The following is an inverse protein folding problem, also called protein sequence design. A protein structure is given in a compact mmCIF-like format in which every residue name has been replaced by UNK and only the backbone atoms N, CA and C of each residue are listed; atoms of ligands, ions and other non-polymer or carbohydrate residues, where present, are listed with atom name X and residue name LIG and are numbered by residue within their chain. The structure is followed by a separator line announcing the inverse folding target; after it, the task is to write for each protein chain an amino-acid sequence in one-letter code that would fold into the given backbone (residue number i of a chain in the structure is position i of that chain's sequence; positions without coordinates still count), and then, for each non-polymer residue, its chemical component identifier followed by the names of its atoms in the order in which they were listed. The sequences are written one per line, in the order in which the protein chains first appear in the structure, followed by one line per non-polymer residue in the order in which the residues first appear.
data_IF_996359563290
#
_entry.id   IF_996359563290
#
_cell.length_a   1.000
_cell.length_b   1.000
_cell.length_c   1.000
_cell.angle_alpha   90.00
_cell.angle_beta   90.00
_cell.angle_gamma   90.00
#
_symmetry.space_group_name_H-M   'P 1'
#
loop_
_entity.id
_entity.type
_entity.pdbx_description
1 polymer ?
#
# COMPACT_ATOMS: atom_id res chain seq x y z
N UNK A 1 11.32 26.07 -18.87
CA UNK A 1 10.92 25.90 -17.39
C UNK A 1 11.02 24.45 -17.60
N UNK A 2 12.24 24.25 -16.48
CA UNK A 2 12.79 22.44 -16.43
C UNK A 2 11.89 22.30 -15.11
N UNK A 3 11.16 21.21 -15.09
CA UNK A 3 10.42 20.02 -14.04
C UNK A 3 11.16 20.22 -13.43
N UNK A 4 11.56 20.06 -11.98
CA UNK A 4 12.52 19.11 -10.86
C UNK A 4 12.03 17.97 -10.91
N UNK A 5 12.71 16.68 -11.04
CA UNK A 5 12.29 15.79 -10.97
C UNK A 5 12.43 15.61 -9.67
N UNK A 6 11.35 14.43 -9.28
CA UNK A 6 11.94 13.85 -7.66
C UNK A 6 12.52 12.80 -7.55
N UNK A 7 13.66 13.30 -6.92
CA UNK A 7 14.83 12.12 -6.54
C UNK A 7 14.34 11.33 -5.24
N UNK A 8 14.16 10.08 -5.73
CA UNK A 8 14.05 9.46 -5.13
C UNK A 8 15.13 8.41 -4.05
N UNK A 9 16.49 9.08 -4.18
CA UNK A 9 17.57 8.52 -3.88
C UNK A 9 18.74 9.36 -3.79
N UNK A 10 18.69 10.68 -3.34
CA UNK A 10 19.31 11.52 -2.94
C UNK A 10 18.85 12.15 -1.41
N UNK A 11 19.69 11.91 -0.35
CA UNK A 11 20.24 12.38 1.14
C UNK A 11 20.42 13.84 0.90
N UNK A 12 19.26 15.04 1.02
CA UNK A 12 19.76 16.09 0.98
C UNK A 12 19.36 16.69 1.94
N UNK A 13 20.52 16.63 3.54
CA UNK A 13 20.58 17.88 4.37
C UNK A 13 20.64 19.04 4.07
N UNK A 14 19.57 19.47 3.96
CA UNK A 14 18.87 21.52 4.50
C UNK A 14 18.40 21.79 2.76
N UNK A 15 16.89 21.28 2.61
CA UNK A 15 16.07 21.60 2.00
C UNK A 15 15.42 22.65 2.33
N UNK A 16 15.17 24.06 1.46
CA UNK A 16 13.92 24.87 2.04
C UNK A 16 13.18 24.24 1.87
N UNK A 17 12.47 24.49 3.40
CA UNK A 17 10.92 24.15 3.50
C UNK A 17 10.52 25.47 2.80
N UNK A 18 9.71 24.44 1.33
CA UNK A 18 8.67 24.94 1.01
C UNK A 18 7.44 24.90 1.69
N UNK A 19 6.88 26.31 1.47
CA UNK A 19 5.88 26.44 2.50
C UNK A 19 4.58 25.44 2.52
N UNK A 20 4.36 24.39 3.24
CA UNK A 20 3.34 23.12 3.09
C UNK A 20 2.01 23.69 2.96
N UNK A 21 1.47 23.59 2.48
CA UNK A 21 -0.52 23.67 2.56
C UNK A 21 -0.72 23.46 3.87
N UNK A 22 -1.13 24.70 4.12
CA UNK A 22 -1.39 24.99 6.12
C UNK A 22 -2.53 24.16 5.88
N UNK A 23 -3.71 23.21 6.37
CA UNK A 23 -4.57 22.71 6.66
C UNK A 23 -6.02 23.89 7.21
N UNK A 24 -6.81 24.08 6.56
CA UNK A 24 -8.01 24.95 7.21
C UNK A 24 -8.20 24.98 8.36
N UNK A 25 -9.02 26.17 9.08
CA UNK A 25 -9.64 25.51 10.39
C UNK A 25 -10.48 24.42 10.47
N UNK A 26 -11.36 24.00 10.20
CA UNK A 26 -11.46 22.49 9.67
C UNK A 26 -11.19 21.47 9.55
N UNK A 27 -10.04 21.44 8.83
CA UNK A 27 -8.97 20.55 8.98
C UNK A 27 -8.21 20.28 10.20
N UNK A 28 -7.56 21.49 10.70
CA UNK A 28 -6.89 21.76 12.11
C UNK A 28 -7.68 21.28 13.43
N UNK A 29 -9.09 21.32 13.08
CA UNK A 29 -9.92 20.93 14.07
C UNK A 29 -9.81 19.18 14.25
N UNK A 30 -10.16 18.48 12.69
CA UNK A 30 -10.49 17.64 12.75
C UNK A 30 -8.70 16.40 12.96
N UNK A 31 -7.89 17.02 12.93
CA UNK A 31 -6.38 16.80 13.22
C UNK A 31 -6.29 17.11 14.95
N UNK A 32 -6.58 17.84 15.54
CA UNK A 32 -6.72 17.75 16.76
C UNK A 32 -7.71 17.14 17.70
N UNK A 33 -8.41 16.67 16.73
CA UNK A 33 -9.76 15.70 17.73
C UNK A 33 -8.70 14.15 17.87
N UNK A 34 -8.68 14.06 16.50
CA UNK A 34 -7.08 12.28 16.69
C UNK A 34 -5.96 12.51 17.48
N UNK A 35 -5.66 13.91 17.77
CA UNK A 35 -4.07 13.83 18.28
C UNK A 35 -4.76 13.72 19.90
N UNK A 36 -5.92 14.23 20.28
CA UNK A 36 -6.40 14.24 21.78
C UNK A 36 -6.63 12.85 21.94
N UNK A 37 -7.31 11.90 21.11
CA UNK A 37 -7.22 10.33 21.39
C UNK A 37 -5.98 9.89 21.36
N UNK A 38 -5.30 10.01 20.74
CA UNK A 38 -3.62 9.47 20.45
C UNK A 38 -2.77 9.63 22.21
N UNK A 39 -2.95 11.03 22.65
CA UNK A 39 -2.70 11.70 23.16
C UNK A 39 -3.51 10.99 24.79
N UNK A 40 -4.47 10.26 24.96
CA UNK A 40 -4.93 9.54 25.71
C UNK A 40 -4.70 8.03 25.64
N UNK A 41 -4.51 7.82 24.57
CA UNK A 41 -3.91 6.11 24.50
C UNK A 41 -2.59 5.99 24.57
N UNK A 42 -1.79 7.17 24.90
CA UNK A 42 -0.26 7.21 25.30
C UNK A 42 -0.31 7.36 27.07
N UNK A 43 -1.58 7.85 27.40
CA UNK A 43 -1.72 8.23 29.04
C UNK A 43 -1.99 7.29 29.52
N UNK A 44 -3.13 6.51 28.81
CA UNK A 44 -3.35 4.90 29.40
C UNK A 44 -2.69 3.98 28.77
N UNK A 45 -1.79 3.52 28.15
CA UNK A 45 -0.61 2.81 28.17
C UNK A 45 0.71 2.99 28.69
N UNK A 46 0.98 4.21 29.58
CA UNK A 46 2.13 4.37 30.60
C UNK A 46 3.30 5.63 30.11
N UNK A 47 2.26 6.03 29.00
CA UNK A 47 3.47 7.19 28.62
C UNK A 47 3.82 6.95 26.99
N UNK A 48 3.71 5.46 26.38
CA UNK A 48 4.25 5.68 25.55
C UNK A 48 3.50 4.18 24.35
N UNK A 49 3.31 4.54 23.09
CA UNK A 49 2.35 3.54 22.50
C UNK A 49 4.10 3.15 21.47
N UNK A 50 3.47 2.23 21.03
CA UNK A 50 4.53 1.82 19.54
C UNK A 50 3.74 2.76 18.32
N UNK A 51 5.12 2.53 17.34
CA UNK A 51 4.67 3.13 16.54
C UNK A 51 3.40 2.53 15.36
N UNK A 52 3.42 1.31 15.35
CA UNK A 52 2.38 0.34 15.01
C UNK A 52 1.06 1.09 14.96
N UNK A 53 0.97 0.93 16.90
CA UNK A 53 -0.37 1.61 16.98
C UNK A 53 -0.55 2.83 16.89
N UNK A 54 0.35 3.94 16.89
CA UNK A 54 0.20 5.34 16.19
C UNK A 54 -0.02 5.06 15.05
N UNK A 55 0.01 4.74 13.83
CA UNK A 55 -0.31 4.26 12.73
C UNK A 55 -1.54 3.98 12.21
N UNK A 56 -1.71 2.83 13.16
CA UNK A 56 -3.24 2.48 13.00
C UNK A 56 -4.17 3.44 13.31
N UNK A 57 -4.11 4.35 14.27
CA UNK A 57 -4.66 5.74 14.84
C UNK A 57 -4.62 6.60 13.97
N UNK A 58 -3.77 7.08 13.53
CA UNK A 58 -3.76 7.98 12.34
C UNK A 58 -4.30 7.46 10.93
N UNK A 59 -4.24 6.45 10.61
CA UNK A 59 -4.68 5.87 9.51
C UNK A 59 -6.32 5.23 9.29
N UNK A 60 -6.82 4.61 10.84
CA UNK A 60 -8.11 3.94 10.45
C UNK A 60 -8.75 3.92 12.27
N UNK A 61 -8.49 5.51 12.67
CA UNK A 61 -9.66 5.29 13.63
C UNK A 61 -10.97 5.98 13.07
N UNK A 62 -12.02 5.36 13.63
CA UNK A 62 -13.49 5.56 12.72
C UNK A 62 -13.74 7.08 12.57
N UNK A 63 -14.03 7.86 12.05
CA UNK A 63 -14.87 8.73 11.47
C UNK A 63 -13.56 10.02 11.93
N UNK A 64 -11.74 9.86 12.03
CA UNK A 64 -10.67 10.47 12.39
C UNK A 64 -9.74 10.13 11.58
N UNK A 65 -9.54 8.67 11.08
CA UNK A 65 -8.31 8.40 10.85
C UNK A 65 -8.10 8.81 9.29
N UNK A 66 -7.33 8.85 8.68
CA UNK A 66 -6.83 9.30 7.02
C UNK A 66 -7.83 8.51 5.94
N UNK A 67 -7.96 7.31 6.11
CA UNK A 67 -9.03 6.35 5.04
C UNK A 67 -10.57 6.51 6.05
N UNK A 68 -10.79 6.75 7.25
CA UNK A 68 -12.06 6.65 7.91
C UNK A 68 -13.07 7.62 8.25
N UNK A 69 -12.21 9.00 7.53
CA UNK A 69 -12.62 10.66 7.75
C UNK A 69 -13.40 11.00 6.87
N UNK A 70 -13.76 10.31 5.55
CA UNK A 70 -14.76 10.99 4.94
C UNK A 70 -14.79 11.96 3.89
N UNK A 71 -13.40 12.89 4.02
CA UNK A 71 -12.93 13.64 2.84
C UNK A 71 -12.40 12.81 1.75
N UNK A 72 -12.77 13.71 0.73
CA UNK A 72 -12.22 13.41 -0.41
C UNK A 72 -10.52 13.91 0.00
N UNK A 73 -9.65 12.42 0.18
CA UNK A 73 -8.54 12.74 -0.15
C UNK A 73 -7.50 12.10 -0.84
N UNK A 74 -8.10 11.25 -2.19
CA UNK A 74 -7.72 10.52 -3.00
C UNK A 74 -7.92 11.18 -4.36
N UNK A 75 -6.90 11.17 -5.31
CA UNK A 75 -7.32 12.05 -6.99
C UNK A 75 -6.68 13.05 -6.70
N UNK A 76 -6.95 13.69 -7.94
CA UNK A 76 -5.68 14.75 -8.30
C UNK A 76 -5.78 16.14 -7.23
N UNK A 77 -7.13 16.44 -6.60
CA UNK A 77 -7.54 17.20 -5.50
C UNK A 77 -6.92 16.63 -3.89
N UNK A 78 -6.61 15.42 -3.81
CA UNK A 78 -5.87 14.46 -2.95
C UNK A 78 -4.65 14.75 -2.65
N UNK A 79 -4.10 13.73 -1.73
CA UNK A 79 -2.42 13.46 -1.46
C UNK A 79 -2.06 12.35 -2.31
N UNK A 80 -2.56 11.43 -3.17
CA UNK A 80 -1.50 10.64 -3.91
C UNK A 80 -3.13 10.32 -5.25
N UNK A 81 -2.25 9.77 -6.19
CA UNK A 81 -2.76 9.92 -7.61
C UNK A 81 -2.26 8.22 -7.35
N UNK A 82 -2.92 7.22 -7.65
CA UNK A 82 -3.18 5.86 -7.90
C UNK A 82 -2.71 5.45 -9.31
N UNK A 83 -1.96 4.51 -9.63
CA UNK A 83 -2.18 3.83 -11.38
C UNK A 83 -3.52 4.34 -12.14
N UNK A 84 -4.41 3.11 -11.26
CA UNK A 84 -6.07 3.14 -11.79
C UNK A 84 -6.29 4.59 -11.90
N UNK A 85 -6.11 5.55 -11.53
CA UNK A 85 -6.53 6.99 -11.67
C UNK A 85 -5.87 7.73 -12.66
N UNK A 86 -4.81 7.45 -13.30
CA UNK A 86 -3.82 7.54 -14.51
C UNK A 86 -4.70 7.53 -15.87
N UNK A 87 -5.22 6.27 -15.89
CA UNK A 87 -6.05 5.82 -17.53
C UNK A 87 -6.17 4.55 -16.86
N UNK A 88 -6.92 3.28 -18.38
CA UNK A 88 -7.42 2.30 -18.05
C UNK A 88 -6.41 1.21 -18.74
N UNK A 89 -5.03 1.41 -18.79
CA UNK A 89 -4.33 0.55 -19.24
C UNK A 89 -3.88 -0.65 -18.11
N UNK A 90 -3.30 -0.47 -16.80
CA UNK A 90 -3.33 -0.92 -16.01
C UNK A 90 -4.44 -2.09 -15.50
N UNK A 91 -5.88 -1.76 -15.24
CA UNK A 91 -7.22 -2.50 -15.84
C UNK A 91 -7.41 -3.63 -16.78
N UNK A 92 -7.25 -3.12 -17.95
CA UNK A 92 -7.28 -3.95 -19.29
C UNK A 92 -6.16 -4.98 -18.84
N UNK A 93 -4.98 -4.57 -18.66
CA UNK A 93 -4.03 -5.83 -18.53
C UNK A 93 -4.31 -6.55 -17.73
N UNK A 94 -4.50 -6.50 -16.92
CA UNK A 94 -4.94 -6.88 -15.57
C UNK A 94 -6.59 -8.00 -15.65
N UNK A 95 -7.65 -7.21 -16.67
CA UNK A 95 -8.75 -7.98 -17.29
C UNK A 95 -8.01 -9.19 -17.88
N UNK A 96 -7.09 -9.11 -19.05
CA UNK A 96 -6.63 -10.48 -19.79
C UNK A 96 -5.94 -11.34 -18.93
N UNK A 97 -5.27 -10.86 -17.82
CA UNK A 97 -4.82 -11.68 -17.09
C UNK A 97 -5.92 -12.67 -15.63
N UNK A 98 -6.91 -11.75 -15.53
CA UNK A 98 -8.20 -12.39 -14.91
C UNK A 98 -9.11 -13.14 -15.43
N UNK A 99 -9.35 -13.43 -16.91
CA UNK A 99 -10.02 -14.12 -17.39
C UNK A 99 -9.56 -15.15 -17.43
N UNK A 100 -8.73 -15.93 -17.88
CA UNK A 100 -8.33 -17.29 -17.84
C UNK A 100 -8.08 -18.00 -16.26
N UNK A 101 -8.22 -17.26 -15.21
CA UNK A 101 -8.17 -17.75 -13.89
C UNK A 101 -9.45 -18.34 -13.64
N UNK A 102 -10.24 -16.67 -13.55
CA UNK A 102 -12.03 -17.08 -13.35
C UNK A 102 -12.81 -17.82 -14.08
N UNK A 103 -12.08 -18.56 -15.25
CA UNK A 103 -12.95 -19.48 -16.31
C UNK A 103 -12.48 -21.12 -15.79
N UNK A 104 -11.33 -21.12 -15.34
CA UNK A 104 -11.11 -22.31 -14.69
C UNK A 104 -11.78 -22.91 -13.62
N UNK A 105 -12.52 -22.66 -12.90
CA UNK A 105 -13.50 -23.16 -11.73
C UNK A 105 -15.06 -22.54 -12.20
N UNK A 106 -16.20 -23.40 -12.48
CA UNK A 106 -17.41 -22.89 -12.81
C UNK A 106 -17.76 -22.93 -11.29
N UNK A 107 -17.66 -22.68 -10.15
CA UNK A 107 -18.53 -22.42 -8.86
C UNK A 107 -17.80 -21.05 -8.30
N UNK A 108 -16.50 -20.04 -9.80
CA UNK A 108 -16.07 -18.87 -9.20
C UNK A 108 -16.87 -18.29 -8.66
N UNK A 109 -16.89 -17.54 -7.49
CA UNK A 109 -17.47 -16.10 -6.69
C UNK A 109 -17.12 -14.54 -7.39
N UNK A 110 -16.00 -15.12 -8.65
CA UNK A 110 -15.43 -14.07 -9.36
C UNK A 110 -14.34 -13.11 -8.48
N UNK A 111 -14.54 -12.05 -8.67
CA UNK A 111 -13.53 -10.95 -7.88
C UNK A 111 -13.55 -10.52 -6.70
N UNK A 112 -12.84 -10.68 -5.07
CA UNK A 112 -12.64 -10.09 -4.32
C UNK A 112 -11.76 -8.73 -4.32
N UNK A 113 -11.87 -7.92 -4.31
CA UNK A 113 -10.86 -6.32 -4.55
C UNK A 113 -10.71 -5.94 -3.03
N UNK A 114 -9.39 -5.91 -2.43
CA UNK A 114 -9.82 -5.03 -1.01
C UNK A 114 -9.14 -3.28 -1.72
N UNK A 115 -9.69 -2.74 -0.53
CA UNK A 115 -9.53 -1.19 -0.78
C UNK A 115 -9.31 -0.44 -2.05
N UNK A 116 -10.77 -1.19 -2.99
CA UNK A 116 -10.70 -0.31 -4.69
C UNK A 116 -10.80 1.62 -4.39
N UNK A 117 -10.24 2.03 -3.62
CA UNK A 117 -10.11 3.68 -2.92
C UNK A 117 -11.64 4.06 -3.74
N UNK A 118 -11.41 4.75 -4.68
CA UNK A 118 -12.25 5.17 -5.70
C UNK A 118 -13.19 4.71 -6.62
N UNK A 119 -12.39 3.46 -6.86
CA UNK A 119 -13.17 2.13 -7.97
C UNK A 119 -13.00 2.20 -8.85
N UNK A 120 -11.94 2.82 -9.28
CA UNK A 120 -11.18 2.72 -10.65
C UNK A 120 -11.08 1.90 -11.26
N UNK A 121 -10.04 0.74 -10.73
CA UNK A 121 -9.70 -0.22 -10.82
C UNK A 121 -10.61 -1.12 -11.15
N UNK A 122 -11.92 -1.21 -10.41
CA UNK A 122 -12.48 -2.13 -10.31
C UNK A 122 -13.43 -1.73 -11.51
N UNK A 123 -13.32 -0.33 -12.09
CA UNK A 123 -14.49 -0.25 -13.84
C UNK A 123 -13.73 -0.46 -14.47
N UNK A 124 -12.40 -0.41 -14.34
CA UNK A 124 -11.83 -0.56 -15.84
C UNK A 124 -11.95 -1.79 -15.82
N UNK A 125 -11.93 -3.22 -14.71
CA UNK A 125 -11.72 -4.08 -14.95
C UNK A 125 -13.06 -4.90 -15.44
N UNK A 126 -14.35 -4.30 -14.69
CA UNK A 126 -15.53 -4.23 -14.99
C UNK A 126 -15.90 -4.37 -16.55
N UNK A 127 -15.62 -3.44 -17.34
CA UNK A 127 -15.69 -2.90 -18.62
C UNK A 127 -14.99 -3.65 -19.49
N UNK A 128 -14.08 -4.70 -18.89
CA UNK A 128 -13.44 -5.74 -19.74
C UNK A 128 -14.21 -7.28 -19.58
N UNK A 129 -14.74 -7.03 -18.33
CA UNK A 129 -14.76 -8.63 -17.50
C UNK A 129 -16.53 -8.25 -17.29
N UNK A 130 -17.17 -7.50 -17.69
CA UNK A 130 -18.73 -7.44 -17.43
C UNK A 130 -19.54 -8.62 -16.54
N UNK A 131 -19.71 -9.57 -17.26
CA UNK A 131 -20.43 -10.88 -16.76
C UNK A 131 -19.46 -11.82 -15.74
N UNK A 132 -18.37 -11.25 -14.98
CA UNK A 132 -17.84 -11.70 -13.87
C UNK A 132 -18.49 -10.93 -12.57
N UNK A 133 -18.63 -11.34 -11.49
CA UNK A 133 -18.96 -10.94 -9.75
C UNK A 133 -17.71 -10.52 -9.28
N UNK A 134 -18.01 -9.03 -8.66
CA UNK A 134 -17.01 -8.19 -8.42
C UNK A 134 -17.86 -7.72 -7.01
N UNK A 135 -16.81 -8.31 -6.20
CA UNK A 135 -16.82 -7.74 -4.63
C UNK A 135 -15.62 -6.92 -4.55
N UNK A 136 -16.22 -6.09 -3.57
CA UNK A 136 -15.23 -4.70 -2.76
C UNK A 136 -15.33 -4.59 -1.35
N UNK A 137 -14.15 -5.26 -0.82
CA UNK A 137 -13.63 -5.10 0.86
C UNK A 137 -13.41 -3.92 0.72
N UNK A 138 -14.52 -2.84 1.31
CA UNK A 138 -14.07 -1.86 1.79
C UNK A 138 -14.39 -1.15 3.39
N UNK A 139 -13.59 -0.58 4.36
CA UNK A 139 -13.86 -0.51 5.37
C UNK A 139 -14.57 1.06 5.42
N UNK A 140 -14.15 2.09 4.79
CA UNK A 140 -14.96 3.53 4.39
C UNK A 140 -15.73 3.72 3.75
N UNK A 141 -17.10 4.28 4.72
CA UNK A 141 -18.36 4.05 4.24
C UNK A 141 -18.47 4.89 3.24
N UNK A 142 -17.71 6.28 2.90
CA UNK A 142 -17.36 6.90 2.01
C UNK A 142 -17.20 6.60 0.72
N UNK A 143 -15.97 6.00 0.93
CA UNK A 143 -15.68 5.33 -0.13
C UNK A 143 -16.68 4.50 -0.92
N UNK A 144 -17.29 3.51 0.10
CA UNK A 144 -18.26 2.77 -0.21
C UNK A 144 -19.18 3.41 -1.29
N UNK A 145 -19.52 4.76 -0.64
CA UNK A 145 -20.86 4.97 -1.13
C UNK A 145 -20.22 5.56 -2.78
N UNK A 146 -19.20 6.21 -2.86
CA UNK A 146 -18.77 6.56 -4.08
C UNK A 146 -18.69 5.79 -5.15
N UNK A 147 -18.25 4.35 -4.69
CA UNK A 147 -17.73 3.14 -5.60
C UNK A 147 -19.39 2.23 -6.16
N UNK A 148 -20.54 3.00 -5.03
CA UNK A 148 -22.01 2.24 -5.26
C UNK A 148 -22.75 3.21 -6.05
N UNK A 149 -22.11 4.58 -6.57
CA UNK A 149 -22.59 5.64 -7.39
C UNK A 149 -21.84 5.29 -8.42
N UNK A 150 -20.66 5.09 -8.66
CA UNK A 150 -19.46 4.87 -10.08
C UNK A 150 -20.23 3.76 -10.65
N UNK A 151 -20.18 2.09 -9.35
CA UNK A 151 -20.38 0.62 -10.02
C UNK A 151 -21.34 0.09 -9.59
N UNK A 152 -23.29 0.60 -9.95
CA UNK A 152 -24.08 -0.26 -9.10
C UNK A 152 -24.27 -1.32 -9.23
N UNK A 153 -23.49 -2.48 -9.82
CA UNK A 153 -23.43 -3.49 -9.98
C UNK A 153 -22.78 -4.24 -8.74
N UNK A 154 -21.47 -3.87 -8.25
CA UNK A 154 -20.78 -4.19 -7.53
C UNK A 154 -21.15 -4.68 -5.78
N UNK A 155 -20.54 -5.57 -5.59
CA UNK A 155 -20.92 -6.00 -4.32
C UNK A 155 -20.13 -5.40 -3.32
N UNK A 156 -20.39 -4.95 -2.33
CA UNK A 156 -19.49 -4.38 -1.50
C UNK A 156 -19.79 -5.35 0.40
N UNK A 157 -18.46 -5.88 0.80
CA UNK A 157 -18.40 -6.45 2.06
C UNK A 157 -17.46 -5.41 3.25
N UNK A 158 -17.88 -5.81 4.63
CA UNK A 158 -17.03 -5.35 5.24
C UNK A 158 -16.06 -6.42 6.47
N UNK A 159 -16.60 -7.39 5.81
CA UNK A 159 -15.66 -8.55 6.49
C UNK A 159 -15.19 -9.58 5.19
N UNK A 160 -13.84 -10.37 5.25
CA UNK A 160 -13.54 -11.08 4.42
C UNK A 160 -14.31 -12.52 4.87
N UNK A 161 -14.56 -12.86 3.57
CA UNK A 161 -15.67 -14.01 3.55
C UNK A 161 -15.04 -15.21 3.52
N UNK A 162 -15.62 -15.74 4.56
CA UNK A 162 -15.26 -17.31 5.29
C UNK A 162 -14.45 -17.80 4.18
N UNK A 163 -15.17 -18.30 2.50
CA UNK A 163 -14.71 -19.09 1.97
C UNK A 163 -15.04 -18.11 0.46
N UNK A 164 -13.81 -18.51 -0.84
CA UNK A 164 -13.65 -17.70 -1.50
C UNK A 164 -12.82 -18.60 -2.87
N UNK A 165 -13.74 -18.49 -4.08
CA UNK A 165 -13.06 -19.19 -5.03
C UNK A 165 -12.96 -18.06 -6.16
N UNK A 166 -11.73 -17.80 -6.79
CA UNK A 166 -11.54 -16.43 -7.70
C UNK A 166 -10.50 -15.91 -7.59
N UNK A 167 -10.94 -14.95 -7.72
CA UNK A 167 -9.45 -14.28 -7.74
C UNK A 167 -9.55 -13.04 -6.36
N UNK A 168 -8.81 -12.98 -5.86
CA UNK A 168 -8.48 -11.46 -4.60
C UNK A 168 -7.75 -10.83 -5.23
N UNK A 169 -7.65 -9.43 -5.22
CA UNK A 169 -6.94 -8.71 -5.99
C UNK A 169 -6.87 -7.52 -4.73
N UNK A 170 -5.39 -7.10 -4.57
CA UNK A 170 -5.16 -5.85 -3.49
C UNK A 170 -4.13 -5.19 -4.37
N UNK A 171 -4.54 -3.67 -4.71
CA UNK A 171 -3.51 -2.81 -5.17
C UNK A 171 -3.33 -1.62 -4.25
N UNK A 172 -1.77 -1.42 -4.12
CA UNK A 172 -1.76 -0.53 -2.84
C UNK A 172 -2.23 -0.27 -1.77
N UNK A 173 -2.66 -1.72 -0.76
CA UNK A 173 -3.37 -2.12 0.25
C UNK A 173 -1.93 -2.03 1.27
N UNK A 174 -0.85 -2.86 1.21
CA UNK A 174 -0.03 -3.42 2.09
C UNK A 174 1.01 -2.24 2.72
N UNK A 175 1.54 -1.40 2.03
CA UNK A 175 1.72 -0.14 2.19
C UNK A 175 1.03 1.15 3.26
N UNK A 176 0.13 0.60 3.21
CA UNK A 176 -0.71 1.12 3.93
C UNK A 176 -1.12 0.27 5.82
N UNK A 177 -0.32 -0.50 5.57
CA UNK A 177 -0.62 -1.82 6.82
C UNK A 177 0.32 -1.06 7.44
N UNK A 178 -0.11 -0.74 9.45
CA UNK A 178 0.39 -0.52 10.27
C UNK A 178 1.43 -1.37 10.45
N UNK A 179 2.70 -0.70 10.27
CA UNK A 179 4.15 -1.04 10.14
C UNK A 179 4.86 -1.41 11.60
N UNK A 180 5.90 -1.95 12.32
CA UNK A 180 6.52 -2.03 13.57
C UNK A 180 7.96 -1.12 13.22
N UNK A 181 8.24 0.18 13.56
CA UNK A 181 9.53 0.84 12.93
C UNK A 181 10.64 -0.13 14.23
N UNK A 182 11.58 -0.43 13.73
CA UNK A 182 12.60 -1.11 14.79
C UNK A 182 14.14 -0.05 14.15
N UNK A 183 14.94 0.21 15.19
CA UNK A 183 16.65 0.82 14.85
C UNK A 183 17.52 0.25 15.99
N UNK A 184 18.47 0.23 15.33
CA UNK A 184 20.01 -0.27 16.36
C UNK A 184 19.95 1.09 17.68
N UNK A 185 20.22 0.91 18.88
CA UNK A 185 20.57 1.86 19.50
C UNK A 185 22.11 1.80 19.87
N UNK A 186 22.82 2.51 20.61
CA UNK A 186 24.01 3.02 20.65
C UNK A 186 24.63 1.70 21.27
N UNK A 187 24.32 0.71 21.27
CA UNK A 187 25.07 -0.35 21.66
C UNK A 187 24.86 -1.68 20.94
N UNK A 188 24.49 -1.63 19.21
CA UNK A 188 23.86 -2.28 18.77
C UNK A 188 22.70 -3.34 18.94
N UNK A 189 21.96 -2.82 20.01
CA UNK A 189 20.40 -3.05 20.37
C UNK A 189 19.41 -3.11 19.80
N UNK A 190 18.84 -3.95 18.77
CA UNK A 190 17.63 -3.97 18.12
C UNK A 190 16.52 -3.54 18.89
N UNK A 191 15.54 -2.28 18.94
CA UNK A 191 15.16 -1.71 19.61
C UNK A 191 13.68 -1.37 18.79
N UNK A 192 12.25 -1.50 19.33
CA UNK A 192 11.48 -1.01 18.77
C UNK A 192 11.33 0.67 18.88
N UNK A 193 11.05 1.31 17.88
CA UNK A 193 10.31 3.08 17.97
C UNK A 193 8.66 2.88 18.60
N UNK A 194 8.67 3.94 19.10
CA UNK A 194 7.65 4.17 19.74
C UNK A 194 6.98 5.78 19.72
N UNK A 195 6.25 5.56 20.36
CA UNK A 195 5.47 7.39 19.88
C UNK A 195 5.22 7.95 21.57
N UNK A 196 5.39 8.85 22.21
CA UNK A 196 5.28 9.71 23.12
C UNK A 196 4.91 11.67 22.92
N UNK A 197 3.76 11.30 24.15
CA UNK A 197 3.30 12.70 24.14
C UNK A 197 4.74 13.71 25.42
N UNK A 198 5.36 15.14 25.08
CA UNK A 198 6.37 15.37 25.11
C UNK A 198 6.06 16.59 25.63
N UNK A 199 4.41 16.92 26.04
CA UNK A 199 3.97 18.18 26.34
C UNK A 199 3.73 19.17 25.31
N UNK A 200 3.87 19.01 24.61
CA UNK A 200 4.32 20.10 23.16
C UNK A 200 3.12 19.13 22.27
N UNK A 201 3.95 18.30 21.83
CA UNK A 201 3.29 18.04 20.68
C UNK A 201 3.64 16.07 20.97
N UNK A 202 3.91 15.41 19.61
CA UNK A 202 3.90 13.57 19.57
C UNK A 202 5.74 13.68 19.12
N UNK A 203 6.35 12.90 19.60
CA UNK A 203 7.88 12.33 19.24
C UNK A 203 7.86 11.22 19.17
N UNK A 204 9.50 10.88 18.66
CA UNK A 204 9.96 9.54 18.94
C UNK A 204 10.35 9.49 20.16
N UNK A 205 9.87 8.19 20.57
CA UNK A 205 10.60 6.90 22.05
C UNK A 205 10.98 5.74 21.14
N UNK A 206 11.71 4.92 22.53
CA UNK A 206 11.74 3.87 22.73
C UNK A 206 10.65 2.95 23.35
N UNK A 207 10.38 1.85 22.63
CA UNK A 207 9.72 0.64 23.62
C UNK A 207 10.78 0.24 24.70
N UNK A 208 9.92 0.28 25.90
CA UNK A 208 10.62 -0.45 27.16
C UNK A 208 11.97 -1.56 27.04
N UNK A 209 10.75 -2.62 26.41
CA UNK A 209 12.00 -3.79 26.02
C UNK A 209 12.44 -3.74 24.94
N UNK A 210 13.90 -4.53 24.84
CA UNK A 210 14.19 -4.43 23.26
C UNK A 210 13.39 -5.30 22.42
N UNK A 211 13.37 -5.36 21.18
CA UNK A 211 12.55 -5.93 19.88
C UNK A 211 13.32 -7.34 20.06
N UNK A 212 11.96 -8.16 19.98
CA UNK A 212 12.84 -9.81 20.24
C UNK A 212 13.16 -10.29 18.91
N UNK A 213 14.68 -10.72 18.41
CA UNK A 213 14.77 -11.23 17.34
C UNK A 213 14.00 -12.37 17.15
N UNK A 214 14.05 -13.31 17.59
CA UNK A 214 12.71 -14.62 17.12
C UNK A 214 12.02 -13.84 16.70
N UNK A 215 11.24 -13.02 16.80
CA UNK A 215 10.20 -12.74 15.81
C UNK A 215 10.69 -11.88 14.33
N UNK A 216 11.54 -11.69 14.00
CA UNK A 216 12.45 -11.36 12.87
C UNK A 216 12.03 -12.72 11.88
N UNK A 217 12.13 -12.28 10.88
CA UNK A 217 11.98 -13.14 9.23
C UNK A 217 13.66 -13.80 9.44
N UNK A 218 14.05 -14.89 9.62
CA UNK A 218 14.98 -15.80 9.68
C UNK A 218 16.06 -14.85 8.17
N UNK A 219 15.29 -14.65 7.28
CA UNK A 219 16.50 -13.94 6.21
C UNK A 219 16.95 -12.46 6.45
N UNK A 220 16.58 -11.82 7.53
CA UNK A 220 16.58 -10.82 8.22
C UNK A 220 18.30 -10.81 8.91
N UNK A 221 18.50 -11.93 9.74
CA UNK A 221 19.60 -11.71 10.20
C UNK A 221 20.62 -11.71 9.54
N UNK A 222 21.06 -12.22 8.79
CA UNK A 222 22.33 -11.92 7.95
C UNK A 222 22.72 -10.74 7.24
N UNK A 223 21.43 -9.85 7.31
CA UNK A 223 21.64 -8.29 6.56
C UNK A 223 22.07 -7.53 7.80
N UNK A 224 21.25 -7.76 8.85
CA UNK A 224 21.50 -7.35 10.31
C UNK A 224 23.11 -6.76 10.32
N UNK A 225 24.03 -7.70 10.05
CA UNK A 225 25.33 -7.75 10.48
C UNK A 225 26.49 -7.08 9.54
N UNK A 226 25.45 -6.10 8.40
CA UNK A 226 25.74 -5.31 7.50
C UNK A 226 25.15 -3.82 7.43
N UNK A 227 24.41 -3.67 8.72
CA UNK A 227 23.68 -2.32 9.33
C UNK A 227 24.59 -1.50 10.01
N UNK A 228 24.82 -0.16 9.42
CA UNK A 228 25.06 0.87 10.11
C UNK A 228 24.81 1.27 11.72
N UNK A 229 25.83 1.80 12.40
CA UNK A 229 25.10 2.47 13.91
C UNK A 229 23.57 3.14 13.38
N UNK A 230 22.63 3.31 14.15
CA UNK A 230 21.44 3.75 14.20
C UNK A 230 20.99 3.43 12.81
N UNK A 231 20.49 2.45 12.78
CA UNK A 231 19.91 2.21 11.20
C UNK A 231 18.73 1.73 11.66
N UNK A 232 17.33 2.68 10.97
CA UNK A 232 16.12 2.64 11.11
C UNK A 232 15.45 1.75 9.86
N UNK A 233 14.41 0.71 10.27
CA UNK A 233 13.52 0.17 9.27
C UNK A 233 12.19 -0.24 9.67
N UNK A 234 11.78 -0.26 8.65
CA UNK A 234 10.38 -0.88 8.90
C UNK A 234 10.26 -2.38 9.02
N UNK A 235 9.54 -3.32 9.67
CA UNK A 235 8.97 -4.89 9.82
C UNK A 235 7.24 -4.91 9.31
N UNK A 236 7.11 -5.40 8.48
CA UNK A 236 5.40 -5.88 8.12
C UNK A 236 5.09 -7.09 8.29
N UNK A 237 5.02 -7.17 9.69
CA UNK A 237 4.10 -8.56 10.27
C UNK A 237 2.61 -8.83 9.95
N UNK A 238 2.02 -7.52 10.12
CA UNK A 238 0.94 -7.20 9.69
C UNK A 238 0.17 -7.77 7.86
N UNK A 239 1.47 -7.35 7.19
CA UNK A 239 1.06 -7.82 5.69
C UNK A 239 1.02 -9.40 5.69
N UNK A 240 2.03 -10.07 6.63
CA UNK A 240 2.21 -11.74 6.03
C UNK A 240 0.88 -12.36 7.09
N UNK A 241 0.46 -11.44 8.26
CA UNK A 241 -0.83 -12.02 9.37
C UNK A 241 -1.85 -12.21 8.63
N UNK A 242 -2.15 -11.20 7.55
CA UNK A 242 -2.97 -10.81 6.74
C UNK A 242 -2.98 -11.58 5.23
N UNK A 243 -1.96 -12.16 4.60
CA UNK A 243 -1.98 -12.93 3.76
C UNK A 243 -2.33 -14.55 3.74
N UNK A 244 -2.20 -14.58 5.68
CA UNK A 244 -2.62 -15.64 6.24
C UNK A 244 -4.09 -15.80 6.12
N UNK A 245 -4.98 -14.63 6.76
CA UNK A 245 -5.95 -15.04 6.55
C UNK A 245 -6.73 -15.24 5.06
N UNK A 246 -6.30 -14.32 4.23
CA UNK A 246 -6.54 -14.34 3.11
C UNK A 246 -6.50 -15.51 2.93
N UNK A 247 -5.24 -16.61 2.50
CA UNK A 247 -4.96 -17.96 1.90
C UNK A 247 -6.06 -18.82 2.82
N UNK A 248 -6.48 -18.40 4.15
CA UNK A 248 -7.63 -19.01 4.88
C UNK A 248 -8.82 -19.28 3.78
N UNK A 249 -8.84 -18.16 3.55
CA UNK A 249 -10.44 -18.06 3.12
C UNK A 249 -10.30 -18.21 1.84
N UNK A 250 -9.58 -18.51 0.81
CA UNK A 250 -9.32 -18.59 -0.41
C UNK A 250 -8.72 -20.17 -0.61
N UNK A 251 -10.02 -21.12 -1.44
CA UNK A 251 -10.31 -22.07 -0.86
C UNK A 251 -9.82 -22.63 -2.45
N UNK A 252 -9.61 -21.84 -3.76
CA UNK A 252 -9.47 -22.12 -5.19
C UNK A 252 -9.21 -21.12 -6.13
N UNK A 253 -8.10 -20.63 -6.77
CA UNK A 253 -7.99 -19.49 -7.54
C UNK A 253 -6.74 -18.47 -7.34
N UNK A 254 -6.74 -17.90 -7.38
CA UNK A 254 -5.23 -16.72 -7.21
C UNK A 254 -5.55 -15.59 -6.13
N UNK A 255 -4.53 -15.03 -5.46
CA UNK A 255 -4.32 -14.01 -4.74
C UNK A 255 -3.65 -12.98 -5.80
N UNK A 256 -3.73 -11.94 -6.67
CA UNK A 256 -2.86 -11.04 -6.73
C UNK A 256 -2.54 -9.79 -6.19
N UNK A 257 -1.45 -9.01 -5.52
CA UNK A 257 -0.98 -7.88 -4.93
C UNK A 257 0.31 -7.08 -5.80
N UNK A 258 -0.21 -5.90 -6.32
CA UNK A 258 0.63 -4.81 -6.85
C UNK A 258 0.54 -3.68 -5.69
N UNK A 259 1.65 -3.24 -5.17
CA UNK A 259 2.28 -2.66 -4.25
C UNK A 259 3.80 -2.08 -4.41
N UNK A 260 4.08 -0.74 -4.21
CA UNK A 260 5.33 -0.47 -4.24
C UNK A 260 6.79 -1.36 -3.17
N UNK A 261 7.70 -1.73 -3.42
CA UNK A 261 8.14 -2.42 -2.13
C UNK A 261 9.78 -3.38 -3.19
N UNK A 262 10.43 -3.67 -2.31
CA UNK A 262 11.34 -4.37 -2.97
C UNK A 262 11.62 -5.76 -2.25
N UNK A 263 12.46 -6.40 -2.62
CA UNK A 263 13.01 -7.87 -1.93
C UNK A 263 14.19 -7.32 -0.45
N UNK A 264 14.34 -8.90 0.53
CA UNK A 264 14.82 -8.22 1.53
C UNK A 264 16.32 -7.69 1.16
N UNK A 265 16.81 -7.83 0.46
CA UNK A 265 18.29 -7.98 0.35
C UNK A 265 18.28 -6.23 -0.45
N UNK A 266 17.98 -5.49 -1.09
CA UNK A 266 17.28 -4.05 -1.35
C UNK A 266 16.11 -3.18 0.16
N UNK A 267 15.55 -3.90 0.51
CA UNK A 267 14.85 -3.19 1.83
C UNK A 267 15.25 -2.74 2.96
N UNK A 268 16.46 -4.33 2.85
CA UNK A 268 17.65 -3.29 4.13
C UNK A 268 18.73 -3.40 3.92
N UNK A 269 18.80 -2.75 2.78
CA UNK A 269 20.19 -2.03 2.10
C UNK A 269 21.03 -1.42 2.65
N UNK A 270 22.35 -1.30 3.66
CA UNK A 270 22.99 -0.81 4.33
C UNK A 270 23.11 0.94 3.77
N UNK A 271 22.70 1.15 2.79
CA UNK A 271 22.22 2.71 2.22
C UNK A 271 21.19 3.40 2.53
N UNK A 272 20.08 2.86 2.95
CA UNK A 272 18.35 2.93 3.74
C UNK A 272 18.36 2.80 5.23
N UNK A 273 19.39 3.68 5.52
CA UNK A 273 19.31 3.81 6.70
C UNK A 273 17.94 4.45 7.50
N UNK A 274 17.04 5.52 7.05
CA UNK A 274 15.88 5.57 7.45
C UNK A 274 15.06 4.85 7.55
N UNK A 275 15.21 3.86 6.44
CA UNK A 275 14.17 3.34 6.32
C UNK A 275 12.91 3.43 5.20
N UNK A 276 11.76 3.30 5.37
CA UNK A 276 11.26 3.51 3.75
C UNK A 276 9.54 4.14 4.36
N UNK A 277 9.52 4.60 5.76
CA UNK A 277 8.47 5.06 6.13
C UNK A 277 8.25 6.67 5.62
N UNK A 278 7.50 7.23 4.74
CA UNK A 278 6.53 8.41 4.61
C UNK A 278 5.40 8.66 4.90
N UNK A 279 5.39 9.86 5.46
CA UNK A 279 4.12 10.86 5.35
C UNK A 279 3.94 12.00 4.21
N UNK A 280 2.73 12.16 4.02
CA UNK A 280 2.15 12.82 2.59
C UNK A 280 0.57 13.35 3.12
N UNK A 281 1.00 14.64 2.74
CA UNK A 281 0.16 15.96 2.57
C UNK A 281 -0.22 16.30 1.58
N UNK A 282 -1.03 16.83 1.01
CA UNK A 282 -1.18 17.41 -0.73
C UNK A 282 -0.12 16.85 -1.46
N UNK A 283 0.02 15.86 -2.13
CA UNK A 283 1.18 15.73 -2.47
C UNK A 283 2.97 15.96 -2.18
N UNK A 284 2.64 16.51 -0.89
CA UNK A 284 4.09 16.84 -0.26
C UNK A 284 4.38 16.07 0.79
N UNK A 285 5.81 15.80 0.48
CA UNK A 285 6.91 14.36 1.78
C UNK A 285 6.91 15.25 2.76
N UNK A 286 6.42 14.62 4.14
CA UNK A 286 6.79 15.36 4.95
C UNK A 286 8.03 14.34 5.78
N UNK A 287 8.61 15.36 6.49
CA UNK A 287 10.16 14.69 7.12
C UNK A 287 10.04 13.79 8.30
N UNK A 288 8.50 14.62 9.24
CA UNK A 288 7.81 14.08 10.60
C UNK A 288 6.85 13.44 10.68
N UNK A 289 6.35 12.27 10.57
CA UNK A 289 4.95 11.40 10.46
C UNK A 289 4.13 11.87 11.51
N UNK A 290 4.22 13.14 12.37
CA UNK A 290 3.58 13.16 13.21
C UNK A 290 2.66 14.46 13.06
N UNK A 291 3.00 15.18 12.12
CA UNK A 291 2.09 16.42 11.38
C UNK A 291 0.72 15.53 11.40
N UNK A 292 0.02 16.37 11.78
CA UNK A 292 -1.59 16.30 11.44
C UNK A 292 -2.26 14.83 11.11
N UNK A 293 -2.02 14.06 12.49
CA UNK A 293 -2.99 13.07 12.74
C UNK A 293 -3.98 13.20 11.80
N UNK A 294 -4.48 12.12 11.14
CA UNK A 294 -5.61 11.90 10.17
C UNK A 294 -5.68 12.81 9.00
N UNK A 295 -4.73 13.47 8.60
CA UNK A 295 -4.46 14.56 7.30
C UNK A 295 -3.69 13.84 6.67
N UNK A 296 -2.58 13.18 7.18
CA UNK A 296 -2.11 12.77 6.27
C UNK A 296 -1.65 11.02 5.95
N UNK A 297 -1.49 10.54 4.89
CA UNK A 297 -1.11 9.59 4.11
C UNK A 297 0.53 8.83 4.91
N UNK A 298 0.59 7.81 5.51
CA UNK A 298 1.27 7.03 6.25
C UNK A 298 1.40 5.68 5.26
N UNK A 299 2.54 5.63 5.01
CA UNK A 299 2.82 4.55 4.04
C UNK A 299 4.27 4.06 4.13
N UNK A 300 4.81 2.41 4.54
CA UNK A 300 6.04 1.83 4.11
C UNK A 300 5.94 1.03 3.03
N UNK A 301 7.18 0.66 2.08
CA UNK A 301 7.58 -0.26 1.62
C UNK A 301 7.41 -1.69 1.62
N UNK A 302 6.94 -2.16 0.85
CA UNK A 302 6.42 -3.97 1.18
C UNK A 302 7.38 -4.65 0.94
N UNK A 303 7.81 -5.45 1.87
CA UNK A 303 9.29 -6.71 1.90
C UNK A 303 8.16 -7.65 1.18
N UNK A 304 8.44 -7.75 -0.10
CA UNK A 304 8.35 -9.29 -0.34
C UNK A 304 9.02 -10.17 -0.43
N UNK A 305 10.32 -10.13 -0.07
CA UNK A 305 10.71 -11.37 0.61
C UNK A 305 9.88 -12.27 1.18
N UNK A 306 9.35 -11.38 2.60
CA UNK A 306 8.71 -11.57 3.64
C UNK A 306 7.40 -12.71 2.78
N UNK A 307 7.01 -12.25 2.49
CA UNK A 307 5.55 -12.52 1.63
C UNK A 307 5.67 -13.97 0.70
N UNK A 308 7.05 -13.69 -0.25
CA UNK A 308 7.33 -15.21 -1.41
C UNK A 308 7.54 -16.03 0.00
N UNK A 309 8.50 -16.17 1.21
CA UNK A 309 8.56 -16.95 2.22
C UNK A 309 8.15 -17.51 2.80
N UNK A 310 6.31 -16.61 3.50
CA UNK A 310 5.47 -17.12 3.84
C UNK A 310 4.27 -18.13 2.80
N UNK A 311 4.39 -18.08 1.75
CA UNK A 311 3.65 -18.24 1.03
C UNK A 311 3.51 -19.71 0.65
N UNK A 312 4.66 -20.83 0.66
CA UNK A 312 4.38 -22.25 0.57
C UNK A 312 4.07 -22.58 2.10
N UNK A 313 3.89 -22.14 2.89
CA UNK A 313 3.23 -23.12 3.93
C UNK A 313 1.87 -22.66 4.32
N UNK A 314 1.16 -21.12 3.31
CA UNK A 314 0.01 -21.35 3.37
C UNK A 314 -0.21 -21.48 2.17
N UNK A 315 0.13 -22.69 1.56
CA UNK A 315 -0.28 -23.62 0.55
C UNK A 315 -0.67 -22.19 -0.95
N UNK A 316 0.17 -21.64 -0.60
CA UNK A 316 0.25 -20.76 -2.04
C UNK A 316 1.50 -21.21 -2.91
N UNK A 317 1.43 -21.24 -4.12
CA UNK A 317 2.22 -21.48 -5.05
C UNK A 317 2.42 -19.89 -5.78
N UNK A 318 4.07 -19.63 -5.80
CA UNK A 318 4.23 -18.57 -6.70
C UNK A 318 4.07 -18.42 -8.01
N UNK A 319 3.03 -17.67 -9.08
CA UNK A 319 2.94 -18.06 -10.36
C UNK A 319 3.48 -17.16 -11.47
N UNK A 320 3.56 -15.59 -10.62
CA UNK A 320 4.47 -14.66 -11.22
C UNK A 320 4.87 -14.14 -9.47
N UNK A 321 6.44 -13.50 -10.03
CA UNK A 321 6.47 -12.25 -9.23
C UNK A 321 7.68 -11.54 -10.21
N UNK A 322 7.29 -9.92 -10.15
CA UNK A 322 8.61 -8.97 -10.83
C UNK A 322 7.95 -7.26 -10.93
N UNK A 323 8.84 -6.62 -11.43
CA UNK A 323 8.35 -5.14 -11.26
C UNK A 323 7.41 -4.98 -12.31
N UNK A 324 6.67 -3.80 -12.22
CA UNK A 324 5.16 -3.64 -12.70
C UNK A 324 5.53 -3.83 -14.40
N UNK A 325 7.25 -3.23 -14.37
CA UNK A 325 7.04 -2.99 -15.88
C UNK A 325 6.91 -4.35 -16.64
N UNK A 326 7.70 -5.44 -16.24
CA UNK A 326 7.66 -6.69 -17.06
C UNK A 326 6.54 -7.45 -16.75
N UNK A 327 5.41 -6.86 -15.33
CA UNK A 327 4.06 -7.59 -15.52
C UNK A 327 3.72 -6.92 -17.07
N UNK A 328 3.49 -6.05 -16.89
CA UNK A 328 2.39 -5.31 -18.16
C UNK A 328 3.19 -5.94 -19.51
N UNK A 329 4.33 -5.81 -19.65
CA UNK A 329 4.94 -6.58 -21.24
C UNK A 329 4.87 -7.80 -21.61
N UNK A 330 4.69 -8.88 -20.42
CA UNK A 330 4.74 -10.20 -20.24
C UNK A 330 3.07 -10.61 -20.79
N UNK A 331 2.22 -9.68 -19.90
CA UNK A 331 0.50 -9.75 -20.00
C UNK A 331 0.39 -8.83 -21.01
N UNK A 332 0.61 -8.95 -22.30
CA UNK A 332 -0.09 -8.11 -23.35
C UNK A 332 -0.34 -6.55 -23.56
N UNK A 333 0.72 -5.86 -22.88
CA UNK A 333 0.79 -4.38 -23.11
C UNK A 333 0.77 -4.07 -24.33
N UNK A 334 1.33 -4.12 -25.38
CA UNK A 334 1.87 -4.13 -26.59
C UNK A 334 0.02 -4.12 -27.35
N UNK A 335 -0.58 -5.43 -26.90
CA UNK A 335 -2.19 -5.30 -27.95
C UNK A 335 -2.89 -4.49 -27.20
N UNK A 336 -2.75 -4.24 -25.38
CA UNK A 336 -3.74 -3.49 -25.24
C UNK A 336 -3.65 -2.06 -25.36
N UNK A 337 -2.22 -1.85 -25.63
CA UNK A 337 -2.14 -0.46 -26.15
C UNK A 337 -1.85 -0.39 -27.44
N UNK A 338 -2.20 -1.27 -28.69
CA UNK A 338 -2.58 -1.16 -29.96
C UNK A 338 -4.45 -0.78 -30.20
N UNK A 339 -4.90 -1.78 -29.30
CA UNK A 339 -6.58 -1.69 -29.37
C UNK A 339 -7.02 -0.37 -28.83
N UNK A 340 -6.46 0.38 -27.62
CA UNK A 340 -6.89 1.80 -27.08
C UNK A 340 -6.54 2.55 -28.34
N UNK A 341 -5.01 2.60 -28.78
CA UNK A 341 -4.52 3.67 -29.74
C UNK A 341 -5.61 3.83 -30.73
N UNK A 342 -6.51 2.78 -31.71
CA UNK A 342 -6.89 2.37 -32.83
C UNK A 342 -7.86 3.79 -32.75
N UNK A 343 -7.59 4.73 -33.82
CA UNK A 343 -8.72 5.75 -33.95
C UNK A 343 -8.74 6.81 -33.30
N UNK A 344 -7.85 6.71 -32.35
CA UNK A 344 -7.31 8.19 -31.51
C UNK A 344 -7.33 9.27 -32.09
N UNK A 345 -7.61 10.56 -31.56
CA UNK A 345 -6.70 11.48 -31.44
C UNK A 345 -5.67 11.67 -30.91
N UNK A 346 -4.80 12.56 -31.15
CA UNK A 346 -3.27 12.70 -31.02
C UNK A 346 -3.41 13.02 -29.74
N UNK A 347 -4.54 13.84 -29.19
CA UNK A 347 -4.63 14.38 -27.53
C UNK A 347 -4.76 13.18 -26.57
N UNK A 348 -5.69 12.36 -27.41
CA UNK A 348 -5.53 10.63 -26.34
C UNK A 348 -4.36 9.95 -26.94
N UNK A 349 -3.58 9.87 -27.44
CA UNK A 349 -2.85 9.02 -27.72
C UNK A 349 -1.59 9.85 -27.21
N UNK A 350 -1.06 11.28 -26.87
CA UNK A 350 -0.42 11.36 -25.99
C UNK A 350 -0.67 11.34 -24.69
N UNK A 351 -2.20 11.05 -23.89
CA UNK A 351 -2.62 10.73 -22.68
C UNK A 351 -1.63 9.62 -22.76
N UNK A 352 -2.11 8.79 -23.34
CA UNK A 352 -2.24 7.17 -23.38
C UNK A 352 -0.53 6.68 -23.04
N UNK A 353 -0.06 7.57 -24.17
CA UNK A 353 1.78 7.58 -24.09
C UNK A 353 2.20 7.81 -22.56
N UNK A 354 1.55 9.09 -21.88
CA UNK A 354 1.75 9.36 -21.25
C UNK A 354 1.79 8.33 -19.71
N UNK A 355 0.46 7.84 -19.94
CA UNK A 355 0.23 6.26 -19.22
C UNK A 355 1.48 5.14 -18.93
N UNK A 356 1.52 4.85 -20.33
CA UNK A 356 2.55 3.94 -20.49
C UNK A 356 4.15 4.49 -19.86
N UNK A 357 4.60 5.72 -20.25
CA UNK A 357 5.85 5.64 -19.22
C UNK A 357 5.58 5.70 -18.23
N UNK A 358 4.43 6.04 -17.24
CA UNK A 358 4.73 6.39 -15.85
C UNK A 358 4.60 4.91 -15.04
N UNK A 359 3.81 4.02 -15.99
CA UNK A 359 3.55 2.48 -15.61
C UNK A 359 4.93 1.45 -16.11
N UNK A 360 5.65 2.25 -16.81
CA UNK A 360 6.98 1.43 -17.20
C UNK A 360 8.11 1.63 -16.82
N UNK A 361 8.60 2.63 -17.08
CA UNK A 361 9.71 3.51 -16.78
C UNK A 361 10.01 3.52 -15.49
N UNK A 362 11.91 3.21 -15.34
CA UNK A 362 12.41 2.77 -13.45
C UNK A 362 11.95 3.78 -13.07
N UNK A 363 12.33 5.16 -13.55
CA UNK A 363 12.43 6.40 -12.28
C UNK A 363 10.75 7.13 -12.05
N UNK A 364 10.08 6.11 -12.42
CA UNK A 364 8.36 6.53 -12.01
C UNK A 364 7.98 4.99 -11.44
N UNK A 365 6.41 4.37 -12.02
CA UNK A 365 6.53 2.83 -11.35
C UNK A 365 6.99 2.01 -11.60
N UNK A 366 7.24 1.35 -12.67
CA UNK A 366 7.62 0.58 -13.66
C UNK A 366 8.41 -0.21 -12.93
N UNK A 367 9.91 -0.06 -11.85
CA UNK A 367 10.69 -0.48 -11.21
C UNK A 367 10.05 -1.06 -9.80
N UNK A 368 9.55 0.43 -9.44
CA UNK A 368 9.61 0.68 -8.16
C UNK A 368 8.15 -0.39 -7.47
N UNK A 369 7.34 -0.92 -8.61
CA UNK A 369 6.10 -1.51 -8.04
C UNK A 369 6.37 -2.89 -8.33
N UNK A 370 5.83 -3.64 -7.74
CA UNK A 370 6.32 -5.45 -7.47
C UNK A 370 4.62 -5.74 -7.84
N UNK A 371 4.76 -6.83 -8.61
CA UNK A 371 3.42 -7.98 -8.85
C UNK A 371 4.16 -8.78 -8.47
N UNK A 372 2.75 -9.82 -7.45
CA UNK A 372 3.11 -10.64 -7.38
C UNK A 372 1.29 -11.85 -7.20
N UNK A 373 1.65 -12.64 -7.72
CA UNK A 373 0.64 -14.05 -7.96
C UNK A 373 0.75 -14.66 -7.56
N UNK A 374 -0.33 -15.12 -6.49
CA UNK A 374 -0.09 -16.50 -5.89
C UNK A 374 -1.02 -17.50 -6.05
N UNK A 375 -1.35 -18.53 -6.19
CA UNK A 375 -2.51 -19.45 -6.98
C UNK A 375 -2.56 -20.36 -5.99
N UNK A 376 -3.56 -20.72 -5.29
CA UNK A 376 -4.57 -21.70 -4.30
C UNK A 376 -5.16 -22.77 -5.25
N UNK A 377 -4.70 -23.77 -4.92
CA UNK A 377 -5.19 -24.89 -5.80
C UNK A 377 -6.18 -25.90 -4.52
N UNK A 378 -7.08 -26.14 -5.48
CA UNK A 378 -8.47 -26.92 -4.22
C UNK A 378 -7.30 -28.33 -3.88
N UNK A 379 -7.73 -28.05 -2.35
CA UNK A 379 -6.99 -29.26 -1.80
C UNK A 379 -8.05 -30.59 -2.08
N UNK A 380 -8.04 -31.59 -2.91
CA UNK A 380 -8.52 -33.00 -3.53
C UNK A 380 -8.81 -33.54 -2.04
#
# INVERSE_FOLDING_TARGET
MRAERPDFLTHSQGGRKASLPVPDAAAQAHSALLLERIRAEIQAAGGVISFRRYMEMALYTPGLGYYMAGQNRLGADGDFVTAPEMGSLLGRVLARVLAPLLQTDARSDGILEFGAGRGFLAQQIQQCLPMIPYTVLELSPDLQAQQRAMLPSVNHVQQLPAHWRGVMLANEVLDAMPVVVVETDDQDVLRERAVRWNGEGLEWAWMPEPYGIEALDPGLLPLMAQWPEHYRTELHPLATAWMQEVADSLQSGALILIDYGHEAGEYYHPQRQTGSLRAYYRQHWLDDPFYWPGLCDLTAHVNFSALLHAAPTLGLEVDFYGNLARFLVEHGLADVYAEMAAGQEVAALFALNNEIKRLTMPQEMGESFKVLILKKREKI
#
